data_IF_087093140738
#
_entry.id   IF_087093140738
#
_cell.length_a   1.000
_cell.length_b   1.000
_cell.length_c   1.000
_cell.angle_alpha   90.00
_cell.angle_beta   90.00
_cell.angle_gamma   90.00
#
_symmetry.space_group_name_H-M   'P 1'
#
loop_
_entity.id
_entity.type
_entity.pdbx_description
1 polymer ?
#
# COMPACT_ATOMS: atom_id res chain seq x y z
N UNK A 1 31.17 28.66 55.49
CA UNK A 1 31.37 29.13 54.40
C UNK A 1 32.41 29.42 54.07
N UNK A 2 33.61 29.47 53.55
CA UNK A 2 33.45 28.49 52.09
C UNK A 2 34.21 27.25 52.46
N UNK A 3 34.07 25.70 51.68
CA UNK A 3 34.69 24.80 51.59
C UNK A 3 35.18 24.46 49.97
N UNK A 4 36.29 24.92 49.59
CA UNK A 4 36.66 24.33 48.05
C UNK A 4 35.87 23.33 47.51
N UNK A 5 35.38 24.05 46.21
CA UNK A 5 35.10 23.19 45.14
C UNK A 5 36.10 22.62 44.23
N UNK A 6 36.06 21.08 44.62
CA UNK A 6 37.17 20.59 43.67
C UNK A 6 36.53 20.89 42.12
N UNK A 7 37.16 21.63 41.04
CA UNK A 7 37.13 21.44 39.78
C UNK A 7 37.82 20.64 39.04
N UNK A 8 37.39 19.23 38.96
CA UNK A 8 38.09 18.06 38.19
C UNK A 8 37.70 18.49 36.93
N UNK A 9 38.79 19.34 36.27
CA UNK A 9 38.12 18.95 34.30
C UNK A 9 38.80 17.20 34.01
N UNK A 10 38.16 16.46 33.45
CA UNK A 10 38.64 15.72 32.43
C UNK A 10 38.63 16.37 31.03
N UNK A 11 39.49 15.92 30.31
CA UNK A 11 39.87 15.88 29.14
C UNK A 11 38.86 16.20 27.95
N UNK A 12 38.48 17.38 27.51
CA UNK A 12 38.19 17.53 26.34
C UNK A 12 39.07 16.98 25.11
N UNK A 13 39.01 15.67 24.46
CA UNK A 13 39.42 15.32 23.15
C UNK A 13 39.58 16.03 22.29
N UNK A 14 39.98 16.82 22.06
CA UNK A 14 40.45 17.88 21.06
C UNK A 14 40.42 16.64 19.60
N UNK A 15 39.28 16.32 18.88
CA UNK A 15 38.99 15.65 17.73
C UNK A 15 39.74 17.06 17.02
N UNK A 16 40.97 16.94 16.57
CA UNK A 16 41.90 17.89 15.92
C UNK A 16 41.99 16.63 14.56
N UNK A 17 41.03 17.00 13.47
CA UNK A 17 41.52 17.27 11.89
C UNK A 17 42.59 15.70 11.52
N UNK A 18 42.42 14.88 11.68
CA UNK A 18 42.51 13.79 10.78
C UNK A 18 41.37 14.07 9.78
N UNK A 19 41.87 15.05 8.90
CA UNK A 19 41.07 15.10 7.58
C UNK A 19 41.41 12.91 7.16
N UNK A 20 40.79 12.49 7.02
CA UNK A 20 39.88 11.21 6.58
C UNK A 20 41.13 10.55 5.23
N UNK A 21 42.36 10.25 5.19
CA UNK A 21 43.02 10.09 3.71
C UNK A 21 42.44 8.94 3.37
N UNK A 22 41.51 8.72 3.38
CA UNK A 22 40.54 7.22 2.86
C UNK A 22 39.36 8.20 2.49
N UNK A 23 38.82 9.05 2.46
CA UNK A 23 38.27 9.74 2.17
C UNK A 23 38.22 10.29 1.06
N UNK A 24 39.71 11.58 1.13
CA UNK A 24 40.41 12.05 -0.07
C UNK A 24 40.72 10.89 -0.91
N UNK A 25 41.45 9.80 -0.63
CA UNK A 25 41.82 8.81 -1.77
C UNK A 25 40.44 8.32 -2.42
N UNK A 26 39.67 8.19 -2.04
CA UNK A 26 38.41 7.75 -2.31
C UNK A 26 37.85 9.29 -3.23
N UNK A 27 37.68 10.07 -2.98
CA UNK A 27 37.45 11.46 -3.31
C UNK A 27 38.56 11.55 -4.74
N UNK A 28 39.64 11.30 -4.63
CA UNK A 28 40.49 10.72 -6.01
C UNK A 28 40.49 9.57 -6.61
N UNK A 29 39.14 8.89 -6.73
CA UNK A 29 38.84 8.12 -7.77
C UNK A 29 38.62 8.48 -8.58
N UNK A 30 38.59 8.03 -10.13
CA UNK A 30 38.18 8.79 -11.30
C UNK A 30 36.37 8.53 -11.53
N UNK A 31 35.85 7.67 -10.68
CA UNK A 31 34.29 7.29 -10.68
C UNK A 31 33.65 8.18 -9.71
N UNK A 32 34.82 8.71 -8.63
CA UNK A 32 33.92 9.50 -7.79
C UNK A 32 33.81 11.08 -8.04
N UNK A 33 35.14 11.18 -8.72
CA UNK A 33 34.68 12.27 -9.34
C UNK A 33 34.21 13.08 -10.61
N UNK A 34 33.62 11.78 -11.35
CA UNK A 34 32.84 11.30 -12.51
C UNK A 34 31.47 11.54 -11.38
N UNK A 35 31.03 11.06 -10.57
CA UNK A 35 29.55 11.38 -10.11
C UNK A 35 29.82 11.91 -9.83
N UNK A 36 30.80 13.34 -9.17
CA UNK A 36 30.43 14.18 -8.19
C UNK A 36 30.31 15.44 -8.98
N UNK A 37 31.28 15.50 -10.69
CA UNK A 37 30.49 16.02 -11.77
C UNK A 37 29.27 15.91 -11.63
N UNK A 38 28.95 14.63 -12.14
CA UNK A 38 27.73 14.34 -12.63
C UNK A 38 26.30 15.18 -11.68
N UNK A 39 26.80 15.22 -10.54
CA UNK A 39 25.85 15.32 -8.99
C UNK A 39 25.60 17.11 -8.93
N UNK A 40 27.07 17.58 -9.59
CA UNK A 40 27.14 19.18 -10.20
C UNK A 40 26.11 19.68 -10.95
N UNK A 41 26.60 18.81 -12.43
CA UNK A 41 25.87 19.09 -13.47
C UNK A 41 24.22 18.85 -13.14
N UNK A 42 23.74 18.20 -12.12
CA UNK A 42 22.44 17.91 -12.36
C UNK A 42 21.88 18.48 -10.82
N UNK A 43 22.04 19.38 -10.57
CA UNK A 43 21.84 19.70 -9.54
C UNK A 43 20.27 21.13 -9.75
N UNK A 44 20.40 21.15 -10.58
CA UNK A 44 19.37 22.04 -11.31
C UNK A 44 18.15 21.31 -11.00
N UNK A 45 18.08 20.42 -11.54
CA UNK A 45 17.60 19.12 -11.64
C UNK A 45 16.93 18.78 -10.36
N UNK A 46 17.87 18.97 -9.47
CA UNK A 46 17.21 18.39 -8.12
C UNK A 46 16.83 19.66 -7.31
N UNK A 47 16.70 20.86 -7.73
CA UNK A 47 16.11 22.17 -7.26
C UNK A 47 14.61 22.42 -7.75
N UNK A 48 14.91 21.72 -9.55
CA UNK A 48 13.77 21.43 -9.90
C UNK A 48 12.25 20.64 -9.51
N UNK A 49 13.31 19.64 -9.01
CA UNK A 49 12.54 18.32 -8.31
C UNK A 49 12.22 18.47 -6.69
N UNK A 50 12.58 19.37 -5.96
CA UNK A 50 12.78 20.28 -4.57
C UNK A 50 10.97 21.10 -5.14
N UNK A 51 11.02 22.21 -6.16
CA UNK A 51 10.16 22.74 -6.82
C UNK A 51 9.09 22.17 -6.93
N UNK A 52 8.93 20.98 -7.61
CA UNK A 52 7.91 20.38 -8.10
C UNK A 52 7.29 19.52 -6.62
N UNK A 53 7.94 18.88 -5.63
CA UNK A 53 7.57 18.58 -4.34
C UNK A 53 6.98 19.89 -4.02
N UNK A 54 7.34 20.96 -3.61
CA UNK A 54 6.64 22.08 -3.06
C UNK A 54 5.25 22.45 -3.38
N UNK A 55 5.44 22.45 -5.05
CA UNK A 55 4.12 22.48 -5.72
C UNK A 55 2.96 21.51 -5.07
N UNK A 56 3.42 20.29 -5.19
CA UNK A 56 2.27 18.99 -4.88
C UNK A 56 2.10 19.04 -3.48
N UNK A 57 2.94 19.51 -2.33
CA UNK A 57 2.41 20.12 -1.13
C UNK A 57 2.02 21.13 -0.76
N UNK A 58 1.65 22.25 -1.26
CA UNK A 58 0.74 23.36 -1.54
C UNK A 58 -0.43 23.06 -2.21
N UNK A 59 -0.07 21.87 -3.37
CA UNK A 59 -1.48 21.37 -3.80
C UNK A 59 -2.58 20.43 -2.99
N UNK A 60 -1.58 19.50 -2.12
CA UNK A 60 -2.50 19.02 -1.11
C UNK A 60 -2.47 19.55 -0.09
N UNK A 61 -1.72 20.93 0.53
CA UNK A 61 -2.32 21.64 1.25
C UNK A 61 -3.36 22.54 1.47
N UNK A 62 -3.58 23.24 0.29
CA UNK A 62 -5.35 23.70 -0.45
C UNK A 62 -6.07 22.98 -0.62
N UNK A 63 -5.83 21.27 -0.74
CA UNK A 63 -7.45 20.74 -1.02
C UNK A 63 -7.24 20.04 0.61
N UNK A 64 -6.48 19.92 0.99
CA UNK A 64 -7.00 19.86 2.98
C UNK A 64 -7.44 20.67 3.39
N UNK A 65 -6.81 21.81 2.97
CA UNK A 65 -7.47 22.98 3.91
C UNK A 65 -9.14 23.65 3.50
N UNK A 66 -9.37 22.96 1.94
CA UNK A 66 -10.72 23.10 1.59
C UNK A 66 -11.55 21.99 2.57
N UNK A 67 -11.97 22.46 3.67
CA UNK A 67 -13.19 21.45 4.35
C UNK A 67 -14.18 20.85 3.56
N UNK A 68 -14.84 22.14 2.27
CA UNK A 68 -16.11 21.76 1.42
C UNK A 68 -15.71 20.75 0.43
N UNK A 69 -14.63 20.76 -0.22
CA UNK A 69 -13.81 20.26 -1.26
C UNK A 69 -13.90 18.30 -0.63
N UNK A 70 -13.58 18.50 0.40
CA UNK A 70 -13.14 17.31 1.51
C UNK A 70 -14.59 16.28 1.60
N UNK A 71 -15.48 17.34 1.96
CA UNK A 71 -16.52 17.09 2.23
C UNK A 71 -17.56 16.55 0.93
N UNK A 72 -17.49 16.96 0.09
CA UNK A 72 -18.23 16.22 -1.08
C UNK A 72 -17.86 15.37 -1.87
N UNK A 73 -16.06 15.21 -1.80
CA UNK A 73 -15.48 14.09 -2.32
C UNK A 73 -15.68 12.86 -1.50
N UNK A 74 -15.35 12.93 -0.34
CA UNK A 74 -16.18 11.92 0.20
C UNK A 74 -17.22 11.51 0.13
N UNK A 75 -18.42 12.20 0.42
CA UNK A 75 -19.70 12.65 0.47
C UNK A 75 -19.99 11.41 -0.68
N UNK A 76 -20.08 12.14 -1.94
CA UNK A 76 -19.55 11.36 -3.15
C UNK A 76 -19.15 9.94 -3.39
N UNK A 77 -17.94 9.99 -3.11
CA UNK A 77 -17.33 8.47 -3.15
C UNK A 77 -18.13 7.78 -1.95
N UNK A 78 -18.22 7.94 -0.79
CA UNK A 78 -19.00 7.19 -0.33
C UNK A 78 -20.61 7.10 -0.73
N UNK A 79 -21.48 7.58 -1.52
CA UNK A 79 -22.04 7.30 -2.15
C UNK A 79 -22.32 6.29 -2.83
N UNK A 80 -20.90 6.15 -3.86
CA UNK A 80 -21.08 5.23 -4.81
C UNK A 80 -20.62 3.90 -3.95
N UNK A 81 -19.98 4.18 -3.31
CA UNK A 81 -18.91 2.94 -2.44
C UNK A 81 -20.51 2.00 -1.59
N UNK A 82 -21.48 3.21 -1.04
CA UNK A 82 -22.54 2.65 -0.03
C UNK A 82 -22.93 1.22 -0.90
N UNK A 83 -23.16 0.81 -2.49
CA UNK A 83 -23.90 -0.50 -2.83
C UNK A 83 -22.82 -1.48 -2.41
N UNK A 84 -21.61 -1.21 -2.64
CA UNK A 84 -20.37 -2.40 -2.63
C UNK A 84 -20.46 -2.69 -1.05
N UNK A 85 -20.64 -1.89 -0.06
CA UNK A 85 -20.50 -1.84 1.55
C UNK A 85 -21.57 -2.61 1.94
N UNK A 86 -22.55 -2.73 1.49
CA UNK A 86 -24.12 -3.09 1.78
C UNK A 86 -24.00 -4.42 1.22
N UNK A 87 -23.81 -4.63 -0.02
CA UNK A 87 -23.29 -6.06 -1.12
C UNK A 87 -22.62 -6.67 0.06
N UNK A 88 -21.15 -6.07 0.39
CA UNK A 88 -20.52 -7.07 1.19
C UNK A 88 -20.63 -7.13 2.55
N UNK A 89 -21.51 -6.25 3.01
CA UNK A 89 -21.81 -6.63 4.63
C UNK A 89 -23.14 -7.78 4.56
N UNK A 90 -23.79 -7.78 3.51
CA UNK A 90 -24.70 -8.59 3.30
C UNK A 90 -24.01 -10.26 2.89
N UNK A 91 -23.19 -10.06 1.88
CA UNK A 91 -22.46 -11.79 1.84
C UNK A 91 -21.97 -12.23 2.74
N UNK A 92 -20.74 -11.16 3.70
CA UNK A 92 -20.38 -11.67 4.76
C UNK A 92 -21.57 -12.44 6.08
N UNK A 93 -22.47 -11.54 6.48
CA UNK A 93 -23.87 -12.30 7.09
C UNK A 93 -23.91 -13.57 7.00
N UNK A 94 -24.34 -13.40 5.65
CA UNK A 94 -25.23 -14.77 4.76
C UNK A 94 -23.81 -16.11 4.58
N UNK A 95 -22.76 -15.64 5.15
CA UNK A 95 -21.30 -16.50 5.02
C UNK A 95 -21.82 -17.04 6.70
N UNK A 96 -21.49 -15.91 7.35
CA UNK A 96 -21.63 -16.07 9.18
C UNK A 96 -22.46 -16.52 9.20
N UNK A 97 -23.88 -16.68 8.89
CA UNK A 97 -24.65 -17.39 8.88
C UNK A 97 -24.90 -18.77 8.73
N UNK A 98 -24.69 -19.07 7.39
CA UNK A 98 -24.11 -20.56 6.65
C UNK A 98 -22.84 -21.26 7.49
N UNK A 99 -22.30 -20.57 8.31
CA UNK A 99 -21.33 -21.50 8.83
C UNK A 99 -22.04 -21.92 10.28
N UNK A 100 -22.42 -20.90 10.76
CA UNK A 100 -23.23 -21.08 12.03
C UNK A 100 -24.41 -22.30 11.91
N UNK A 101 -24.95 -22.42 11.41
CA UNK A 101 -25.67 -23.79 9.98
C UNK A 101 -25.26 -24.76 10.38
N UNK A 102 -24.13 -24.72 9.05
CA UNK A 102 -23.29 -25.62 8.84
C UNK A 102 -22.64 -26.36 10.57
N UNK A 103 -22.32 -25.62 11.14
CA UNK A 103 -21.41 -26.26 12.36
C UNK A 103 -22.48 -26.76 13.33
N UNK A 104 -24.00 -26.55 13.16
CA UNK A 104 -24.76 -26.84 14.18
C UNK A 104 -25.66 -28.11 13.59
N UNK A 105 -25.97 -28.25 12.43
CA UNK A 105 -26.32 -29.20 11.74
C UNK A 105 -25.63 -30.23 11.66
N UNK A 106 -25.43 -31.62 12.36
CA UNK A 106 -24.78 -32.72 12.80
C UNK A 106 -25.27 -33.99 10.98
N UNK A 107 -26.59 -32.88 10.42
CA UNK A 107 -27.21 -34.37 9.16
C UNK A 107 -25.95 -34.78 8.17
N UNK A 108 -25.47 -36.04 8.03
CA UNK A 108 -24.73 -36.08 6.71
C UNK A 108 -25.87 -36.27 5.67
N UNK A 109 -25.34 -35.69 4.53
CA UNK A 109 -25.68 -35.78 3.59
C UNK A 109 -26.01 -36.99 2.33
N UNK A 110 -26.43 -37.73 2.70
CA UNK A 110 -26.88 -38.84 1.48
C UNK A 110 -26.58 -38.54 0.06
N UNK A 111 -26.59 -39.78 -0.89
CA UNK A 111 -26.27 -39.91 -2.09
C UNK A 111 -27.37 -38.89 -2.23
N UNK A 112 -29.40 -39.30 -2.03
CA UNK A 112 -30.19 -38.50 -2.67
C UNK A 112 -30.13 -36.81 -2.37
N UNK A 113 -29.24 -36.72 -1.13
CA UNK A 113 -29.30 -34.85 -0.52
C UNK A 113 -28.03 -34.56 -1.67
N UNK A 114 -27.20 -35.67 -2.29
CA UNK A 114 -25.95 -35.04 -3.22
C UNK A 114 -26.88 -34.79 -4.38
N UNK A 115 -27.83 -35.60 -4.87
CA UNK A 115 -28.82 -35.03 -6.15
C UNK A 115 -29.54 -34.42 -5.58
N UNK A 116 -30.11 -34.22 -5.33
CA UNK A 116 -30.71 -32.71 -4.47
C UNK A 116 -30.14 -31.40 -5.19
N UNK A 117 -28.82 -31.55 -4.03
CA UNK A 117 -28.11 -30.41 -4.18
C UNK A 117 -27.65 -30.37 -5.61
N UNK A 118 -27.39 -31.18 -6.50
CA UNK A 118 -26.96 -31.00 -8.24
C UNK A 118 -27.92 -30.07 -8.62
N UNK A 119 -29.12 -30.49 -8.27
CA UNK A 119 -30.34 -29.66 -8.96
C UNK A 119 -30.81 -28.42 -8.37
N UNK A 120 -30.31 -28.23 -7.38
CA UNK A 120 -30.21 -26.71 -6.74
C UNK A 120 -29.94 -25.58 -7.38
N UNK A 121 -30.95 -24.64 -7.85
CA UNK A 121 -30.67 -23.49 -9.06
C UNK A 121 -29.56 -22.70 -8.64
N UNK A 122 -28.75 -22.44 -7.56
CA UNK A 122 -27.85 -21.49 -6.97
C UNK A 122 -26.66 -22.78 -7.58
N UNK A 123 -26.44 -23.83 -7.41
CA UNK A 123 -25.19 -24.28 -7.63
C UNK A 123 -25.16 -24.64 -9.58
N UNK A 124 -26.39 -24.83 -9.94
CA UNK A 124 -26.52 -25.10 -11.35
C UNK A 124 -26.29 -23.80 -11.99
N UNK A 125 -26.12 -22.51 -11.37
CA UNK A 125 -26.10 -21.05 -11.95
C UNK A 125 -24.50 -20.99 -12.03
N UNK A 126 -23.71 -21.47 -10.70
CA UNK A 126 -22.57 -21.59 -10.75
C UNK A 126 -22.10 -22.80 -12.01
N UNK A 127 -22.48 -23.67 -11.87
CA UNK A 127 -21.54 -24.52 -12.85
C UNK A 127 -21.84 -24.12 -14.42
N UNK A 128 -23.39 -23.32 -14.66
CA UNK A 128 -23.37 -22.68 -16.23
C UNK A 128 -22.17 -21.50 -16.03
N UNK A 129 -22.01 -20.52 -15.36
CA UNK A 129 -21.01 -19.55 -15.34
C UNK A 129 -19.76 -20.36 -15.58
N UNK A 130 -19.41 -21.54 -14.76
CA UNK A 130 -18.21 -22.14 -15.12
C UNK A 130 -17.86 -22.99 -16.45
N UNK A 131 -19.17 -22.97 -16.54
CA UNK A 131 -19.10 -23.46 -18.74
C UNK A 131 -18.98 -22.64 -19.34
N UNK A 132 -19.85 -21.51 -19.16
CA UNK A 132 -19.37 -20.46 -19.96
C UNK A 132 -18.13 -19.31 -20.24
N UNK A 133 -17.45 -19.30 -18.95
CA UNK A 133 -16.07 -18.94 -18.52
C UNK A 133 -15.16 -20.13 -19.58
N UNK A 134 -15.28 -21.32 -19.22
CA UNK A 134 -14.36 -21.63 -20.14
C UNK A 134 -14.46 -21.86 -21.49
N UNK A 135 -15.49 -22.08 -21.91
CA UNK A 135 -16.19 -21.93 -23.10
C UNK A 135 -15.37 -20.28 -23.88
N UNK A 136 -15.23 -19.13 -23.19
CA UNK A 136 -14.85 -17.98 -23.54
C UNK A 136 -13.18 -18.24 -23.74
N UNK A 137 -12.66 -19.13 -22.67
CA UNK A 137 -11.03 -19.35 -22.61
C UNK A 137 -10.68 -19.99 -23.85
N UNK A 138 -11.68 -21.28 -24.21
CA UNK A 138 -11.65 -21.90 -25.30
C UNK A 138 -11.14 -21.44 -27.01
N UNK A 139 -12.67 -20.38 -27.22
CA UNK A 139 -12.89 -19.56 -27.81
C UNK A 139 -11.19 -18.36 -28.02
N UNK A 140 -10.96 -17.69 -27.43
CA UNK A 140 -10.04 -17.04 -27.44
C UNK A 140 -8.23 -17.88 -27.51
N UNK A 141 -8.50 -19.18 -26.97
CA UNK A 141 -7.50 -19.93 -27.22
C UNK A 141 -7.31 -20.71 -28.65
N UNK A 142 -8.56 -20.20 -29.52
CA UNK A 142 -8.82 -20.74 -31.06
C UNK A 142 -8.94 -19.63 -31.79
N UNK A 143 -8.54 -18.32 -31.52
CA UNK A 143 -8.20 -16.89 -32.12
C UNK A 143 -6.78 -16.63 -32.25
N UNK A 144 -6.19 -17.31 -31.38
CA UNK A 144 -4.91 -17.14 -30.94
C UNK A 144 -4.00 -18.04 -31.74
#
# INVERSE_FOLDING_TARGET
MEASVANKQPAVVTQESALRPDVLEQLLKPEVQEALTTLVDNLPKLAEMTALLTKTYDLAQKVVTDRVLIQDTIGGLQEVLKPIEEKAKYFASAAIEANDRAETDETTIGLFGMLKMLKDPELQRMLRFGQAYLDILGERKQQS
#
